data_IF_453278271983
#
_entry.id   IF_453278271983
#
_cell.length_a   1.000
_cell.length_b   1.000
_cell.length_c   1.000
_cell.angle_alpha   90.00
_cell.angle_beta   90.00
_cell.angle_gamma   90.00
#
_symmetry.space_group_name_H-M   'P 1'
#
loop_
_entity.id
_entity.type
_entity.pdbx_description
1 polymer ?
#
# COMPACT_ATOMS: atom_id res chain seq x y z
N UNK A 1 -0.20 13.66 -8.68
CA UNK A 1 -1.01 13.07 -7.69
C UNK A 1 -2.61 14.23 -9.20
N UNK A 2 -3.40 12.97 -9.35
CA UNK A 2 -4.37 12.77 -10.19
C UNK A 2 -5.80 14.00 -8.96
N UNK A 3 -6.31 14.60 -9.96
CA UNK A 3 -7.56 14.95 -9.59
C UNK A 3 -8.80 14.30 -9.04
N UNK A 4 -9.77 15.03 -7.92
CA UNK A 4 -10.64 14.05 -7.47
C UNK A 4 -11.66 13.64 -8.47
N UNK A 5 -11.49 14.80 -9.46
CA UNK A 5 -12.41 14.47 -10.80
C UNK A 5 -12.18 12.93 -11.64
N UNK A 6 -10.80 13.25 -11.73
CA UNK A 6 -10.47 12.17 -12.86
C UNK A 6 -10.59 10.46 -11.96
N UNK A 7 -10.40 10.53 -10.65
CA UNK A 7 -10.61 9.14 -9.97
C UNK A 7 -12.22 8.98 -9.84
N UNK A 8 -12.85 9.73 -9.92
CA UNK A 8 -14.66 9.81 -9.30
C UNK A 8 -15.36 9.06 -10.79
N UNK A 9 -14.54 9.76 -11.91
CA UNK A 9 -15.01 9.34 -13.85
C UNK A 9 -14.26 7.74 -13.28
N UNK A 10 -13.28 7.94 -13.12
CA UNK A 10 -12.67 6.07 -13.13
C UNK A 10 -13.24 4.98 -12.75
N UNK A 11 -14.07 5.58 -11.23
CA UNK A 11 -14.49 4.87 -9.97
C UNK A 11 -15.97 4.49 -10.62
N UNK A 12 -16.65 5.69 -11.30
CA UNK A 12 -17.99 5.49 -11.28
C UNK A 12 -18.77 6.20 -10.61
N UNK A 13 -17.84 6.80 -9.30
CA UNK A 13 -18.44 7.42 -7.94
C UNK A 13 -18.43 9.07 -7.82
N UNK A 14 -18.99 9.31 -7.05
CA UNK A 14 -19.01 11.13 -6.83
C UNK A 14 -17.63 11.64 -5.95
N UNK A 15 -17.77 13.01 -6.56
CA UNK A 15 -16.28 13.65 -5.83
C UNK A 15 -16.29 13.39 -4.57
N UNK A 16 -17.67 13.67 -3.68
CA UNK A 16 -17.98 13.45 -2.39
C UNK A 16 -17.52 12.11 -1.82
N UNK A 17 -17.24 10.66 -3.03
CA UNK A 17 -17.22 9.87 -2.29
C UNK A 17 -16.08 9.48 -2.62
N UNK A 18 -14.99 9.93 -3.06
CA UNK A 18 -13.73 10.03 -3.86
C UNK A 18 -12.97 10.76 -2.58
N UNK A 19 -13.17 12.30 -1.94
CA UNK A 19 -12.78 12.78 -1.07
C UNK A 19 -13.29 12.57 0.61
N UNK A 20 -14.22 11.65 0.83
CA UNK A 20 -14.20 10.85 1.98
C UNK A 20 -13.58 9.62 1.71
N UNK A 21 -13.45 8.88 0.75
CA UNK A 21 -12.55 7.64 1.03
C UNK A 21 -11.11 8.25 1.14
N UNK A 22 -10.30 9.11 0.23
CA UNK A 22 -9.14 9.98 0.66
C UNK A 22 -9.02 10.43 2.16
N UNK A 23 -10.19 10.71 2.80
CA UNK A 23 -10.40 11.30 4.32
C UNK A 23 -9.65 9.98 5.24
N UNK A 24 -10.03 9.11 4.53
CA UNK A 24 -10.35 7.19 5.82
C UNK A 24 -9.03 7.12 5.21
N UNK A 25 -8.02 7.52 4.00
CA UNK A 25 -6.68 6.81 3.52
C UNK A 25 -5.86 6.73 4.75
N UNK A 26 -5.32 5.57 5.01
CA UNK A 26 -3.84 5.79 5.60
C UNK A 26 -2.63 4.93 5.03
N UNK A 27 -1.72 5.43 5.70
CA UNK A 27 -0.15 4.44 5.17
C UNK A 27 -0.31 3.49 6.57
N UNK A 28 -0.07 2.42 5.86
CA UNK A 28 0.19 1.06 7.05
C UNK A 28 1.22 0.22 6.29
N UNK A 29 1.73 -0.19 7.46
CA UNK A 29 3.50 -1.02 7.23
C UNK A 29 3.00 -2.59 7.67
N UNK A 30 3.24 -3.21 6.69
CA UNK A 30 3.19 -5.05 6.56
C UNK A 30 4.81 -5.53 6.94
N UNK A 31 4.66 -5.89 8.12
CA UNK A 31 6.11 -6.82 8.37
C UNK A 31 6.17 -8.01 7.45
N UNK A 32 7.48 -8.39 6.93
CA UNK A 32 7.35 -9.41 6.13
C UNK A 32 8.91 -9.77 6.65
N UNK A 33 9.45 -11.25 6.62
CA UNK A 33 10.86 -11.67 6.94
C UNK A 33 11.58 -11.92 5.42
N UNK A 34 12.36 -10.77 5.19
CA UNK A 34 13.24 -10.67 4.39
C UNK A 34 14.42 -12.12 4.36
N UNK A 35 14.59 -12.87 3.45
CA UNK A 35 15.90 -13.46 3.96
C UNK A 35 16.92 -13.02 3.00
N UNK A 36 18.15 -12.99 2.89
CA UNK A 36 19.23 -12.70 2.65
C UNK A 36 20.30 -13.80 2.12
N UNK A 37 19.76 -14.50 0.90
CA UNK A 37 20.25 -15.68 0.52
C UNK A 37 20.85 -15.76 -1.13
N UNK A 38 22.27 -14.54 -0.86
CA UNK A 38 22.90 -13.79 -2.58
C UNK A 38 24.16 -14.99 -2.18
N UNK A 39 24.06 -15.57 -2.41
CA UNK A 39 25.62 -16.23 -2.79
C UNK A 39 25.81 -16.16 -4.41
N UNK A 40 24.83 -15.66 -5.04
CA UNK A 40 25.15 -15.37 -6.21
C UNK A 40 25.48 -13.58 -6.93
N UNK A 41 24.51 -12.94 -5.95
CA UNK A 41 25.09 -11.30 -6.15
C UNK A 41 24.62 -10.73 -4.88
N UNK A 42 26.25 -10.72 -4.20
CA UNK A 42 26.54 -9.87 -3.03
C UNK A 42 26.68 -8.39 -3.01
N UNK A 43 25.94 -7.58 -2.07
CA UNK A 43 25.64 -6.44 -1.93
C UNK A 43 26.98 -5.81 -1.47
N UNK A 44 28.05 -4.83 -2.03
CA UNK A 44 28.94 -4.11 -2.01
C UNK A 44 28.82 -2.86 -0.93
N UNK A 45 30.01 -2.32 -0.33
CA UNK A 45 30.47 -3.10 0.20
C UNK A 45 30.31 -4.39 1.41
N UNK A 46 31.21 -5.76 1.03
CA UNK A 46 31.22 -6.94 1.54
C UNK A 46 31.76 -7.11 3.28
N UNK A 47 30.64 -7.77 3.80
CA UNK A 47 31.20 -8.41 5.07
C UNK A 47 31.07 -9.90 5.25
N UNK A 48 31.70 -10.72 5.54
CA UNK A 48 31.39 -12.22 5.52
C UNK A 48 30.29 -12.49 6.42
N UNK A 49 29.86 -11.73 7.50
CA UNK A 49 28.48 -12.33 8.28
C UNK A 49 27.13 -12.03 8.02
N UNK A 50 26.96 -11.72 6.88
CA UNK A 50 25.40 -11.19 6.27
C UNK A 50 25.17 -12.35 5.45
N UNK A 51 24.87 -13.36 5.46
CA UNK A 51 24.67 -14.72 5.12
C UNK A 51 23.77 -15.39 5.62
N UNK A 52 22.30 -15.84 5.48
CA UNK A 52 21.73 -16.50 5.90
C UNK A 52 21.32 -15.31 7.32
N UNK A 53 20.65 -14.48 6.96
CA UNK A 53 20.61 -13.33 7.84
C UNK A 53 19.03 -13.24 7.57
N UNK A 54 17.93 -13.35 8.49
CA UNK A 54 16.70 -13.12 8.46
C UNK A 54 16.64 -11.56 9.22
N UNK A 55 15.94 -10.47 7.92
CA UNK A 55 15.54 -9.37 9.24
C UNK A 55 13.89 -9.08 8.55
N UNK A 56 13.40 -8.35 9.98
CA UNK A 56 12.29 -7.72 9.45
C UNK A 56 12.35 -6.36 8.82
N UNK A 57 11.44 -6.77 7.52
CA UNK A 57 11.43 -6.23 6.62
C UNK A 57 9.74 -5.49 6.64
N UNK A 58 9.50 -4.04 6.03
CA UNK A 58 8.75 -3.87 6.14
C UNK A 58 8.01 -3.42 4.60
N UNK A 59 6.65 -3.53 4.34
CA UNK A 59 5.68 -3.44 2.95
C UNK A 59 5.38 -2.27 3.10
N UNK A 60 5.53 -0.96 2.71
CA UNK A 60 4.67 -0.08 3.26
C UNK A 60 3.46 0.24 1.99
N UNK A 61 2.25 0.47 2.42
CA UNK A 61 1.05 0.10 1.61
C UNK A 61 -0.35 1.25 1.91
N UNK A 62 -0.90 1.42 1.21
CA UNK A 62 -2.13 2.24 1.47
C UNK A 62 -3.29 1.62 1.33
N UNK A 63 -3.80 2.01 2.42
CA UNK A 63 -5.53 1.05 3.10
C UNK A 63 -6.29 2.22 3.50
N UNK A 64 -7.62 2.37 2.92
CA UNK A 64 -8.94 2.51 3.19
C UNK A 64 -9.65 2.09 4.18
N UNK A 65 -9.68 3.07 5.34
CA UNK A 65 -10.71 2.42 6.51
C UNK A 65 -12.27 2.43 5.74
N UNK A 66 -13.12 1.50 6.67
CA UNK A 66 -14.52 2.02 6.62
C UNK A 66 -14.19 2.54 7.97
N UNK A 67 -16.03 2.68 8.35
CA UNK A 67 -16.29 3.88 9.56
C UNK A 67 -16.27 3.25 10.44
N UNK A 68 -15.77 1.92 10.60
CA UNK A 68 -15.61 1.34 11.99
C UNK A 68 -14.24 1.25 12.46
N UNK A 69 -12.91 1.75 11.28
CA UNK A 69 -11.96 1.95 11.49
C UNK A 69 -10.91 0.29 11.09
N UNK A 70 -12.29 -0.46 10.45
CA UNK A 70 -11.21 -1.70 9.54
C UNK A 70 -10.74 -1.23 7.82
N UNK A 71 -9.69 -2.15 7.93
CA UNK A 71 -9.59 -1.83 6.56
C UNK A 71 -10.52 -2.84 5.51
N UNK A 72 -11.02 -1.60 4.82
CA UNK A 72 -11.90 -2.27 3.92
C UNK A 72 -10.69 -3.03 2.68
N UNK A 73 -10.64 -4.61 2.03
CA UNK A 73 -9.58 -5.47 1.44
C UNK A 73 -9.10 -4.56 0.15
N UNK A 74 -9.23 -3.47 0.26
CA UNK A 74 -8.40 -2.29 -1.02
C UNK A 74 -7.03 -1.90 -0.23
N UNK A 75 -5.92 -2.47 -0.87
CA UNK A 75 -4.57 -2.28 -0.78
C UNK A 75 -4.37 -1.71 -2.01
N UNK A 76 -3.49 -0.24 -1.81
CA UNK A 76 -2.58 0.37 -2.81
C UNK A 76 -1.24 0.33 -2.46
N UNK A 77 -0.40 0.59 -3.35
CA UNK A 77 0.92 0.91 -3.08
C UNK A 77 1.27 2.57 -3.53
N UNK A 78 0.44 3.27 -3.81
CA UNK A 78 0.15 4.79 -3.19
C UNK A 78 -1.50 5.01 -3.31
N UNK A 79 -1.63 5.77 -2.37
CA UNK A 79 -3.11 6.32 -2.27
C UNK A 79 -4.08 6.58 -2.71
N UNK A 80 -4.09 6.68 -4.46
CA UNK A 80 -5.02 7.27 -5.20
C UNK A 80 -5.53 5.63 -5.69
N UNK A 81 -4.36 4.36 -5.50
CA UNK A 81 -4.46 3.25 -6.01
C UNK A 81 -5.63 2.53 -4.71
N UNK A 82 -5.14 2.67 -3.59
CA UNK A 82 -5.79 2.20 -2.45
C UNK A 82 -7.84 2.72 -2.26
N UNK A 83 -7.75 4.35 -2.75
CA UNK A 83 -8.90 4.85 -2.98
C UNK A 83 -9.45 4.13 -4.28
N UNK A 84 -9.34 3.65 -5.17
CA UNK A 84 -9.71 3.20 -6.26
C UNK A 84 -10.27 1.68 -6.50
N UNK A 85 -9.56 1.10 -5.32
CA UNK A 85 -9.41 -0.04 -4.75
C UNK A 85 -11.15 -0.35 -3.81
N UNK A 86 -10.39 0.81 -3.06
CA UNK A 86 -11.81 0.53 -1.60
C UNK A 86 -13.08 0.87 -2.88
N UNK A 87 -13.08 2.00 -3.31
CA UNK A 87 -14.44 2.81 -4.19
C UNK A 87 -15.33 1.40 -5.25
N UNK A 88 -14.10 0.78 -6.04
CA UNK A 88 -14.80 -0.24 -6.74
C UNK A 88 -15.49 -1.17 -6.13
N UNK A 89 -15.61 -1.74 -4.96
CA UNK A 89 -15.55 -2.79 -4.24
C UNK A 89 -17.60 -2.04 -4.09
N UNK A 90 -17.42 -0.86 -3.65
CA UNK A 90 -18.73 -0.60 -2.72
C UNK A 90 -19.54 -0.14 -4.04
N UNK A 91 -19.56 -0.06 -5.85
CA UNK A 91 -20.24 0.46 -6.66
C UNK A 91 -20.52 -0.84 -7.28
#
# INVERSE_FOLDING_TARGET
MRSYRDLAEEAGVTVEAVRDAMGRAERHEIPYTRMYDDFRNPPRPFGPGRYGRAETAYDVVWVVRDQWGRSVDGHGRTREEAVLAALRRDA
#
